data_IF_036301670463
#
_entry.id   IF_036301670463
#
_cell.length_a   1.000
_cell.length_b   1.000
_cell.length_c   1.000
_cell.angle_alpha   90.00
_cell.angle_beta   90.00
_cell.angle_gamma   90.00
#
_symmetry.space_group_name_H-M   'P 1'
#
loop_
_entity.id
_entity.type
_entity.pdbx_description
1 polymer ?
#
# COMPACT_ATOMS: atom_id res chain seq x y z
N UNK A 1 -14.79 11.98 22.22
CA UNK A 1 -13.96 10.33 22.76
C UNK A 1 -12.74 10.78 22.48
N UNK A 2 -11.67 11.45 23.17
CA UNK A 2 -10.16 10.97 23.06
C UNK A 2 -10.00 9.52 22.80
N UNK A 3 -9.25 9.10 21.43
CA UNK A 3 -8.28 8.04 21.22
C UNK A 3 -7.25 8.02 21.91
N UNK A 4 -6.74 7.17 22.77
CA UNK A 4 -4.88 7.12 23.05
C UNK A 4 -4.48 6.33 22.09
N UNK A 5 -3.74 7.07 21.47
CA UNK A 5 -2.60 6.21 20.17
C UNK A 5 -1.86 5.53 20.56
N UNK A 6 -1.68 4.21 20.70
CA UNK A 6 -0.29 2.90 21.15
C UNK A 6 0.46 2.26 20.18
N UNK A 7 1.65 2.86 20.05
CA UNK A 7 2.45 2.59 19.48
C UNK A 7 2.87 0.74 19.01
N UNK A 8 2.94 0.50 18.02
CA UNK A 8 2.55 -1.07 17.74
C UNK A 8 4.08 -1.32 17.00
N UNK A 9 5.54 -1.63 18.23
CA UNK A 9 6.28 -1.85 17.37
C UNK A 9 6.53 -3.27 17.38
N UNK A 10 7.22 -3.44 16.52
CA UNK A 10 7.72 -5.00 15.34
C UNK A 10 6.47 -5.43 14.93
N UNK A 11 5.82 -5.14 14.53
CA UNK A 11 4.44 -6.10 13.96
C UNK A 11 4.76 -6.41 13.31
N UNK A 12 4.66 -8.34 12.95
CA UNK A 12 4.68 -8.70 11.87
C UNK A 12 3.48 -9.04 11.09
N UNK A 13 3.47 -9.03 9.67
CA UNK A 13 2.07 -9.43 9.12
C UNK A 13 1.74 -10.92 9.30
N UNK A 14 2.38 -12.01 9.92
CA UNK A 14 1.90 -13.52 10.67
C UNK A 14 1.30 -13.12 12.38
N UNK A 15 1.38 -11.64 12.90
CA UNK A 15 1.29 -11.85 13.85
C UNK A 15 -0.63 -11.43 13.85
N UNK A 16 -1.07 -11.25 13.09
CA UNK A 16 -2.51 -10.79 12.50
C UNK A 16 -3.19 -11.71 11.84
N UNK A 17 -2.29 -12.51 11.13
CA UNK A 17 -2.72 -13.25 9.68
C UNK A 17 -3.64 -14.66 10.48
N UNK A 18 -4.74 -15.07 9.65
CA UNK A 18 -6.16 -15.93 9.70
C UNK A 18 -5.16 -17.19 9.50
N UNK A 19 -5.22 -18.03 10.77
CA UNK A 19 -4.86 -19.37 10.44
C UNK A 19 -4.99 -20.49 9.05
N UNK A 20 -5.83 -20.13 8.53
CA UNK A 20 -6.27 -21.06 7.13
C UNK A 20 -5.94 -20.30 5.98
N UNK A 21 -5.57 -18.78 6.29
CA UNK A 21 -4.76 -17.69 5.08
C UNK A 21 -2.83 -18.55 5.67
N UNK A 22 -2.59 -18.97 6.29
CA UNK A 22 -1.46 -19.41 6.76
C UNK A 22 -1.23 -20.51 5.97
N UNK A 23 -2.00 -21.44 6.60
CA UNK A 23 -2.03 -22.84 5.51
C UNK A 23 -2.18 -22.75 4.04
N UNK A 24 -2.97 -22.07 3.52
CA UNK A 24 -3.29 -21.75 2.22
C UNK A 24 -1.65 -21.20 1.79
N UNK A 25 -1.20 -20.39 2.25
CA UNK A 25 -0.03 -20.01 1.15
C UNK A 25 1.49 -20.90 1.78
N UNK A 26 1.26 -21.36 2.75
CA UNK A 26 2.30 -22.55 3.28
C UNK A 26 2.25 -23.76 1.98
N UNK A 27 0.75 -23.94 1.57
CA UNK A 27 1.23 -25.00 0.87
C UNK A 27 1.10 -24.46 -0.52
N UNK A 28 0.50 -23.31 -0.91
CA UNK A 28 1.25 -23.08 -2.35
C UNK A 28 2.57 -23.12 -2.42
N UNK A 29 3.21 -22.55 -1.41
CA UNK A 29 4.64 -22.25 -1.62
C UNK A 29 5.48 -23.71 -1.63
N UNK A 30 4.95 -24.59 -1.19
CA UNK A 30 5.30 -26.13 -1.30
C UNK A 30 5.51 -26.54 -2.98
N UNK A 31 4.94 -25.59 -3.54
CA UNK A 31 4.98 -26.08 -5.11
C UNK A 31 5.79 -26.00 -5.63
N UNK A 32 6.71 -26.69 -6.39
CA UNK A 32 8.08 -26.07 -7.25
C UNK A 32 7.35 -25.85 -8.35
N UNK A 33 8.27 -24.52 -8.92
CA UNK A 33 8.10 -23.51 -10.17
C UNK A 33 6.95 -22.82 -10.24
N UNK A 34 5.76 -22.77 -9.12
CA UNK A 34 4.76 -22.03 -9.02
C UNK A 34 5.84 -20.15 -8.73
N UNK A 35 6.18 -19.72 -7.92
CA UNK A 35 7.11 -18.48 -7.71
C UNK A 35 8.03 -18.07 -9.11
N UNK A 36 8.32 -19.36 -10.10
CA UNK A 36 8.68 -18.70 -11.07
C UNK A 36 7.62 -18.75 -12.19
N UNK A 37 6.41 -19.29 -12.60
CA UNK A 37 5.45 -18.50 -13.10
C UNK A 37 4.32 -17.82 -13.14
N UNK A 38 3.83 -17.60 -11.76
CA UNK A 38 3.81 -16.39 -11.09
C UNK A 38 4.60 -14.92 -11.62
N UNK A 39 5.78 -15.33 -11.48
CA UNK A 39 6.51 -13.96 -11.62
C UNK A 39 6.65 -13.71 -13.39
N UNK A 40 6.67 -14.79 -14.39
CA UNK A 40 6.71 -14.89 -15.45
C UNK A 40 4.70 -14.24 -16.24
N UNK A 41 4.11 -14.26 -15.23
CA UNK A 41 2.90 -14.06 -15.58
C UNK A 41 2.66 -12.31 -14.98
N UNK A 42 2.94 -12.27 -14.20
CA UNK A 42 2.63 -10.73 -12.98
C UNK A 42 4.13 -9.89 -14.03
N UNK A 43 4.44 -10.26 -14.76
CA UNK A 43 6.03 -9.70 -15.87
C UNK A 43 6.12 -8.33 -15.30
N UNK A 44 7.24 -7.73 -15.48
CA UNK A 44 7.17 -6.15 -15.17
C UNK A 44 6.99 -4.92 -16.10
N UNK A 45 6.34 -5.31 -17.52
CA UNK A 45 5.75 -4.31 -18.45
C UNK A 45 4.01 -4.09 -17.67
N UNK A 46 3.10 -5.28 -16.99
CA UNK A 46 2.04 -4.75 -16.72
C UNK A 46 2.33 -3.71 -15.09
N UNK A 47 2.86 -4.01 -14.42
CA UNK A 47 3.34 -3.64 -13.10
C UNK A 47 3.93 -1.68 -13.59
N UNK A 48 4.66 -1.51 -14.69
CA UNK A 48 4.65 -0.24 -15.01
C UNK A 48 3.93 0.25 -15.89
N UNK A 49 3.06 -0.57 -16.46
CA UNK A 49 1.73 -0.04 -17.05
C UNK A 49 0.94 0.86 -15.96
N UNK A 50 0.59 0.07 -14.66
CA UNK A 50 -0.29 0.38 -13.37
C UNK A 50 0.16 1.77 -12.85
N UNK A 51 2.05 1.56 -12.53
CA UNK A 51 2.39 2.95 -12.47
C UNK A 51 2.79 4.02 -13.14
N UNK A 52 2.55 3.93 -14.04
CA UNK A 52 2.67 5.09 -14.96
C UNK A 52 1.65 5.74 -14.83
N UNK A 53 0.34 4.80 -15.26
CA UNK A 53 -1.14 4.97 -15.48
C UNK A 53 -1.50 5.93 -14.33
N UNK A 54 -0.73 5.41 -13.01
CA UNK A 54 -1.44 6.15 -11.61
C UNK A 54 0.01 7.19 -11.61
N UNK A 55 0.32 7.67 -11.83
CA UNK A 55 1.46 8.77 -11.79
C UNK A 55 1.17 10.03 -12.83
N UNK A 56 0.74 9.46 -14.02
CA UNK A 56 0.49 10.40 -14.89
C UNK A 56 -0.66 11.60 -14.29
N UNK A 57 -2.01 10.51 -13.76
CA UNK A 57 -2.95 11.01 -13.28
C UNK A 57 -3.03 11.87 -11.74
N UNK A 58 -1.95 11.92 -11.00
CA UNK A 58 -2.23 11.95 -9.44
C UNK A 58 -1.20 12.78 -9.12
N UNK A 59 -1.54 13.28 -8.18
CA UNK A 59 -0.63 14.10 -7.42
C UNK A 59 0.11 13.24 -6.10
N UNK A 60 1.73 13.66 -5.99
CA UNK A 60 2.46 13.02 -4.95
C UNK A 60 2.31 14.10 -3.73
N UNK A 61 1.79 12.98 -2.55
CA UNK A 61 1.60 14.30 -1.30
C UNK A 61 2.82 13.96 -0.88
N UNK A 62 3.23 15.31 -0.33
CA UNK A 62 4.41 15.36 0.48
C UNK A 62 4.18 16.79 1.62
N UNK A 63 4.75 16.83 2.16
CA UNK A 63 5.07 18.36 3.18
C UNK A 63 4.85 18.93 2.66
N UNK A 64 5.08 19.61 1.39
CA UNK A 64 4.82 20.81 0.55
C UNK A 64 3.57 20.69 -0.30
N UNK A 65 2.99 19.54 -0.08
CA UNK A 65 1.79 19.18 -1.05
C UNK A 65 1.17 18.46 -0.52
N UNK A 66 -0.07 18.74 0.20
CA UNK A 66 -1.04 18.16 0.88
C UNK A 66 -0.51 18.04 2.16
N UNK A 67 -0.30 19.02 3.24
CA UNK A 67 0.84 18.67 4.28
C UNK A 67 -0.05 17.58 5.21
N UNK A 68 -1.23 17.99 5.64
CA UNK A 68 -2.43 17.29 6.51
C UNK A 68 -2.13 15.80 5.91
N UNK A 69 -2.03 15.29 4.73
CA UNK A 69 -2.32 13.42 4.47
C UNK A 69 -0.79 13.64 4.60
N UNK A 70 0.15 13.93 4.29
CA UNK A 70 1.29 13.54 4.75
C UNK A 70 1.74 13.42 6.06
N UNK A 71 0.83 14.21 6.92
CA UNK A 71 1.27 14.09 8.46
C UNK A 71 0.47 12.88 9.27
N UNK A 72 -0.52 12.96 8.34
CA UNK A 72 -1.57 11.74 8.80
C UNK A 72 -1.07 10.40 8.71
N UNK A 73 -0.20 10.47 6.81
CA UNK A 73 0.58 9.08 6.96
C UNK A 73 2.27 9.11 7.90
N UNK A 74 2.43 9.78 7.93
CA UNK A 74 3.77 9.92 9.38
C UNK A 74 3.25 9.40 10.51
N UNK A 75 2.41 10.01 10.82
CA UNK A 75 2.54 9.38 12.10
C UNK A 75 1.47 7.89 11.91
N UNK A 76 0.82 7.44 11.02
CA UNK A 76 0.13 6.36 10.93
C UNK A 76 1.05 5.21 11.07
N UNK A 77 2.36 5.88 9.99
CA UNK A 77 3.57 4.37 9.84
C UNK A 77 4.60 4.68 10.77
N UNK A 78 4.57 5.35 11.57
CA UNK A 78 5.18 5.70 13.04
C UNK A 78 4.24 5.28 14.26
N UNK A 79 3.00 4.86 14.05
CA UNK A 79 2.48 3.99 15.37
C UNK A 79 2.44 2.67 14.77
N UNK A 80 2.34 1.95 13.24
CA UNK A 80 3.13 0.88 12.91
C UNK A 80 4.10 0.45 12.70
N UNK A 81 4.99 1.17 13.19
CA UNK A 81 6.60 0.75 12.74
C UNK A 81 7.12 0.46 11.47
N UNK A 82 6.28 1.08 10.50
CA UNK A 82 6.49 1.28 9.07
C UNK A 82 7.12 2.39 8.47
N UNK A 83 8.22 1.95 7.70
CA UNK A 83 9.25 3.07 6.80
C UNK A 83 7.97 3.89 5.77
N UNK A 84 7.75 5.06 5.74
CA UNK A 84 6.93 5.92 5.44
C UNK A 84 6.37 5.53 3.68
N UNK A 85 5.85 5.33 3.28
CA UNK A 85 5.44 5.01 2.14
C UNK A 85 5.05 5.88 0.43
N UNK A 86 5.36 6.39 -0.68
CA UNK A 86 4.75 7.10 -1.09
C UNK A 86 3.56 6.95 -1.43
N UNK A 87 3.06 8.14 -1.07
CA UNK A 87 1.15 8.10 -1.26
C UNK A 87 1.08 9.32 -2.40
N UNK A 88 0.28 8.83 -3.40
CA UNK A 88 -0.46 9.72 -4.04
C UNK A 88 -2.24 9.72 -4.36
N UNK A 89 -2.61 10.95 -4.72
CA UNK A 89 -4.07 11.20 -4.39
C UNK A 89 -4.28 11.65 -5.92
N UNK A 90 -5.55 10.42 -6.32
CA UNK A 90 -6.34 11.15 -7.51
C UNK A 90 -7.36 11.09 -8.04
N UNK A 91 -8.22 11.90 -8.50
CA UNK A 91 -9.38 12.26 -8.53
C UNK A 91 -10.26 10.64 -9.46
N UNK A 92 -11.81 10.45 -8.62
CA UNK A 92 -12.18 9.41 -9.38
C UNK A 92 -13.36 9.65 -8.75
N UNK A 93 -14.70 8.98 -9.55
CA UNK A 93 -15.99 8.89 -9.05
C UNK A 93 -16.30 8.45 -7.85
N UNK A 94 -15.55 7.65 -7.83
CA UNK A 94 -15.94 6.39 -6.67
C UNK A 94 -14.65 6.64 -6.06
N UNK A 95 -15.08 6.75 -4.31
CA UNK A 95 -13.86 6.70 -3.22
C UNK A 95 -13.43 5.16 -3.09
N UNK A 96 -12.09 5.22 -2.85
CA UNK A 96 -11.24 4.02 -2.96
C UNK A 96 -10.12 4.29 -2.37
N UNK A 97 -9.41 3.41 -1.99
CA UNK A 97 -7.96 3.02 -1.31
C UNK A 97 -7.16 2.39 -1.48
N UNK A 98 -6.26 1.84 -1.92
CA UNK A 98 -5.20 0.32 -2.64
C UNK A 98 -4.13 0.89 -2.79
N UNK A 99 -3.53 0.13 -2.37
CA UNK A 99 -1.79 -0.44 -2.01
C UNK A 99 -1.72 -1.48 -3.02
N UNK A 100 -0.21 -0.84 -3.69
CA UNK A 100 0.62 -1.78 -4.48
C UNK A 100 1.97 -1.64 -4.08
N UNK A 101 2.11 -3.31 -3.94
CA UNK A 101 3.50 -3.75 -3.60
C UNK A 101 4.26 -3.81 -4.96
N UNK A 102 5.54 -2.82 -5.19
CA UNK A 102 6.24 -3.18 -6.49
C UNK A 102 7.51 -4.06 -5.72
N UNK A 103 8.34 -4.84 -6.26
CA UNK A 103 9.65 -4.92 -5.75
C UNK A 103 10.34 -4.10 -6.32
N UNK A 104 11.15 -3.76 -4.87
CA UNK A 104 12.45 -2.44 -4.56
C UNK A 104 11.96 -1.27 -4.70
N UNK A 105 10.45 -0.96 -4.18
CA UNK A 105 9.58 1.11 -4.35
C UNK A 105 8.62 0.01 -3.23
N UNK A 106 8.65 1.51 -2.42
CA UNK A 106 7.77 1.01 -1.02
C UNK A 106 6.44 1.03 -1.39
N UNK A 107 5.47 0.14 -1.12
CA UNK A 107 3.92 0.11 -1.07
C UNK A 107 3.52 1.39 -1.35
N UNK A 108 3.30 1.70 -2.74
CA UNK A 108 2.25 2.88 -3.59
C UNK A 108 1.05 2.97 -2.50
N UNK A 109 0.47 3.88 -1.78
CA UNK A 109 -1.04 3.92 -1.70
C UNK A 109 -1.24 5.21 -2.67
N UNK A 110 -2.72 4.78 -3.34
CA UNK A 110 -3.52 6.00 -4.14
C UNK A 110 -4.51 5.98 -3.33
N UNK A 111 -4.77 7.03 -2.76
CA UNK A 111 -6.25 7.58 -2.19
C UNK A 111 -6.81 8.19 -3.22
N UNK A 112 -7.84 7.98 -3.48
CA UNK A 112 -9.08 8.44 -4.30
C UNK A 112 -10.22 8.58 -3.47
N UNK A 113 -10.48 10.15 -2.96
CA UNK A 113 -11.85 11.09 -3.69
C UNK A 113 -10.96 12.39 -3.62
N UNK A 114 -12.03 12.77 -4.59
CA UNK A 114 -11.52 14.50 -4.58
C UNK A 114 -13.22 15.09 -4.13
N UNK A 115 -13.92 14.89 -3.19
CA UNK A 115 -15.36 15.55 -2.97
C UNK A 115 -14.41 16.05 -0.98
N UNK A 116 -13.40 15.89 -1.12
CA UNK A 116 -13.36 17.22 0.22
C UNK A 116 -13.07 19.26 -0.25
N UNK A 117 -14.13 19.40 -0.67
CA UNK A 117 -14.27 20.45 -1.51
C UNK A 117 -15.62 20.89 -1.22
N UNK A 118 -16.19 20.58 0.23
CA UNK A 118 -17.07 21.16 1.13
C UNK A 118 -17.53 21.22 1.97
#
# INVERSE_FOLDING_TARGET
MQLTKTQLIGLKADDFRHPLDLEATTTLKQLPGLDMIVRSLLGSVAEQFFYLNNIASSVLVSEKQLPHLHKLLVEACRIIDLEPPQLYLQQNPVPNAYTFAMQGKNLLWCCIPLWWKC
#
